data_IF_206553804126
#
_entry.id   IF_206553804126
#
_cell.length_a   1.000
_cell.length_b   1.000
_cell.length_c   1.000
_cell.angle_alpha   90.00
_cell.angle_beta   90.00
_cell.angle_gamma   90.00
#
_symmetry.space_group_name_H-M   'P 1'
#
loop_
_entity.id
_entity.type
_entity.pdbx_description
1 polymer ?
#
# COMPACT_ATOMS: atom_id res chain seq x y z
N UNK A 1 6.75 1.33 -7.39
CA UNK A 1 8.02 1.14 -6.27
C UNK A 1 7.44 1.28 -4.52
N UNK A 2 7.95 0.58 -4.01
CA UNK A 2 7.16 -0.20 -2.10
C UNK A 2 8.52 0.11 -1.23
N UNK A 3 8.46 1.26 -0.39
CA UNK A 3 9.53 1.49 0.69
C UNK A 3 9.09 1.74 1.87
N UNK A 4 9.75 1.50 2.64
CA UNK A 4 9.65 0.89 4.02
C UNK A 4 9.84 3.02 4.41
N UNK A 5 9.21 3.11 6.10
CA UNK A 5 9.23 4.62 6.39
C UNK A 5 11.08 4.53 6.65
N UNK A 6 11.85 3.76 6.47
CA UNK A 6 14.01 3.89 6.35
C UNK A 6 13.89 3.82 5.45
N UNK A 7 13.30 3.77 3.99
CA UNK A 7 13.79 3.54 2.26
C UNK A 7 13.97 2.34 2.40
N UNK A 8 13.92 1.39 3.05
CA UNK A 8 14.03 0.46 2.48
C UNK A 8 13.00 0.07 1.65
N UNK A 9 13.95 -0.58 0.07
CA UNK A 9 12.87 -1.17 -1.11
C UNK A 9 11.99 -2.56 -0.39
N UNK A 10 10.53 -2.84 -0.26
CA UNK A 10 10.01 -3.89 0.16
C UNK A 10 9.31 -4.41 -0.81
N UNK A 11 9.58 -4.03 -2.15
CA UNK A 11 8.77 -4.21 -3.38
C UNK A 11 9.17 -5.82 -4.03
N UNK A 12 10.21 -6.46 -3.65
CA UNK A 12 10.95 -7.93 -4.09
C UNK A 12 9.97 -8.84 -2.56
N UNK A 13 9.50 -8.85 -1.85
CA UNK A 13 8.93 -9.51 -0.71
C UNK A 13 7.41 -9.47 -0.93
N UNK A 14 6.98 -8.21 -1.27
CA UNK A 14 5.75 -7.87 -1.64
C UNK A 14 5.15 -7.89 -3.41
N UNK A 15 5.27 -8.49 -3.79
CA UNK A 15 5.03 -8.51 -5.79
C UNK A 15 3.41 -8.24 -5.79
N UNK A 16 2.31 -8.34 -5.20
CA UNK A 16 0.96 -8.36 -5.09
C UNK A 16 0.94 -6.47 -4.89
N UNK A 17 1.51 -6.18 -3.96
CA UNK A 17 1.59 -4.70 -3.41
C UNK A 17 2.28 -3.52 -4.68
N UNK A 18 3.07 -4.43 -5.35
CA UNK A 18 4.01 -3.42 -6.82
C UNK A 18 3.03 -3.76 -7.69
N UNK A 19 2.14 -5.05 -7.61
CA UNK A 19 1.50 -4.83 -8.97
C UNK A 19 0.55 -4.23 -8.80
N UNK A 20 -0.55 -4.06 -7.64
CA UNK A 20 -1.52 -2.96 -7.19
C UNK A 20 -1.15 -1.88 -7.47
N UNK A 21 0.21 -1.14 -7.69
CA UNK A 21 0.41 0.34 -8.15
C UNK A 21 -0.16 0.52 -9.40
N UNK A 22 0.04 -0.30 -10.27
CA UNK A 22 -0.99 0.28 -11.89
C UNK A 22 -2.06 0.13 -11.53
N UNK A 23 -2.90 0.24 -10.17
CA UNK A 23 -3.88 0.62 -10.25
C UNK A 23 -4.40 2.70 -9.51
N UNK A 24 -2.93 2.36 -9.18
CA UNK A 24 -2.71 4.08 -8.92
C UNK A 24 -2.06 5.36 -9.95
N UNK A 25 -2.57 6.17 -10.51
CA UNK A 25 -1.47 6.83 -11.69
C UNK A 25 -0.14 7.03 -11.93
N UNK A 26 0.12 7.05 -12.76
CA UNK A 26 2.11 7.19 -12.30
C UNK A 26 2.08 8.51 -12.10
N UNK A 27 2.92 8.57 -11.23
CA UNK A 27 3.84 9.87 -10.34
C UNK A 27 2.66 10.61 -9.25
N UNK A 28 1.79 9.30 -8.72
CA UNK A 28 1.01 9.32 -7.20
C UNK A 28 1.82 8.60 -6.23
N UNK A 29 2.08 9.41 -5.16
CA UNK A 29 2.71 8.61 -3.88
C UNK A 29 1.68 8.55 -2.61
N UNK A 30 1.69 7.53 -2.38
CA UNK A 30 0.41 6.92 -0.99
C UNK A 30 1.43 6.66 0.59
N UNK A 31 0.54 7.43 1.23
CA UNK A 31 1.02 7.08 2.87
C UNK A 31 0.31 5.51 3.21
N UNK A 32 0.81 5.05 4.26
CA UNK A 32 -0.10 3.31 4.70
C UNK A 32 0.90 2.63 5.49
N UNK A 33 -0.10 1.76 6.40
CA UNK A 33 0.31 0.82 6.77
C UNK A 33 0.49 -0.62 5.72
N UNK A 34 1.64 -1.12 6.22
CA UNK A 34 1.22 -2.73 5.36
C UNK A 34 1.43 -3.62 6.04
N UNK A 35 0.54 -4.72 6.05
CA UNK A 35 0.58 -5.48 6.75
C UNK A 35 -0.42 -6.75 6.23
N UNK A 36 -0.43 -8.19 6.21
CA UNK A 36 -1.01 -9.47 6.33
C UNK A 36 -2.29 -9.91 7.31
N UNK A 37 -3.40 -10.19 7.16
CA UNK A 37 -4.49 -10.54 7.44
C UNK A 37 -4.65 -12.26 7.35
N UNK A 38 -5.06 -12.71 8.65
CA UNK A 38 -4.98 -13.78 8.82
C UNK A 38 -6.17 -14.19 9.35
N UNK A 39 -6.86 -14.92 9.49
CA UNK A 39 -8.79 -15.14 10.07
C UNK A 39 -9.16 -13.96 10.51
N UNK A 40 -8.99 -12.60 9.57
CA UNK A 40 -9.28 -11.18 9.63
C UNK A 40 -8.51 -10.49 10.85
N UNK A 41 -7.96 -11.15 11.06
CA UNK A 41 -7.19 -9.96 12.21
C UNK A 41 -5.50 -10.27 10.99
N UNK A 42 -4.98 -8.64 11.92
CA UNK A 42 -3.33 -8.10 11.36
C UNK A 42 -2.25 -9.65 11.93
N UNK A 43 -1.93 -10.20 11.24
CA UNK A 43 -0.92 -11.50 11.68
C UNK A 43 0.73 -10.38 11.23
N UNK A 44 1.31 -10.08 12.35
CA UNK A 44 2.44 -9.76 12.39
C UNK A 44 3.69 -10.39 12.09
N UNK A 45 3.33 -11.76 12.35
CA UNK A 45 4.21 -13.01 12.18
C UNK A 45 4.60 -13.30 10.74
N UNK A 46 3.28 -13.10 9.86
CA UNK A 46 3.03 -13.44 8.43
C UNK A 46 4.38 -12.27 7.78
N UNK A 47 3.58 -11.29 8.27
CA UNK A 47 4.54 -10.35 7.91
C UNK A 47 6.04 -10.15 8.01
N UNK A 48 6.46 -10.48 9.17
CA UNK A 48 7.83 -10.85 9.20
C UNK A 48 8.55 -12.00 8.67
N UNK A 49 7.44 -12.80 8.82
CA UNK A 49 7.73 -14.11 7.42
C UNK A 49 8.12 -13.57 5.83
N UNK A 50 6.88 -13.04 5.52
CA UNK A 50 7.01 -12.35 4.60
C UNK A 50 7.94 -11.49 4.03
N UNK A 51 8.94 -11.02 4.84
CA UNK A 51 10.40 -10.11 4.56
C UNK A 51 11.28 -10.72 4.90
N UNK A 52 11.19 -11.75 5.12
CA UNK A 52 12.51 -12.74 5.66
C UNK A 52 12.67 -13.50 4.29
N UNK A 53 11.72 -13.37 3.22
CA UNK A 53 11.60 -14.76 2.14
C UNK A 53 11.47 -13.79 0.83
N UNK A 54 12.63 -13.06 0.61
CA UNK A 54 11.98 -12.67 -0.85
C UNK A 54 12.68 -13.44 -2.67
N UNK A 55 12.06 -13.54 -3.15
CA UNK A 55 12.23 -14.00 -4.47
C UNK A 55 11.25 -14.86 -4.44
N UNK A 56 11.86 -16.39 -5.59
CA UNK A 56 10.83 -16.93 -5.78
C UNK A 56 9.70 -17.19 -4.89
N UNK A 57 9.54 -17.44 -3.63
CA UNK A 57 9.07 -17.62 -2.18
C UNK A 57 8.28 -16.87 -2.21
N UNK A 58 8.56 -15.28 -2.55
CA UNK A 58 7.47 -14.38 -2.23
C UNK A 58 6.45 -14.23 -3.26
N UNK A 59 6.00 -14.83 -4.48
CA UNK A 59 4.94 -15.26 -4.91
C UNK A 59 3.51 -16.33 -4.65
N UNK A 60 4.22 -17.05 -3.78
CA UNK A 60 3.94 -17.95 -3.66
C UNK A 60 2.80 -18.13 -2.08
N UNK A 61 3.92 -17.37 -1.04
CA UNK A 61 3.58 -16.52 0.13
C UNK A 61 2.42 -15.37 -0.22
N UNK A 62 2.41 -14.56 -1.31
CA UNK A 62 1.48 -13.79 -1.12
C UNK A 62 0.03 -14.16 -1.88
N UNK A 63 0.08 -15.44 -2.23
CA UNK A 63 -1.17 -16.43 -3.01
C UNK A 63 -1.93 -16.47 -1.61
N UNK A 64 -1.13 -17.45 -0.72
CA UNK A 64 -1.45 -18.08 0.45
C UNK A 64 -1.93 -17.08 1.87
N UNK A 65 -0.87 -15.43 2.05
CA UNK A 65 -0.68 -14.58 3.14
C UNK A 65 -0.77 -13.24 2.11
N UNK A 66 -2.04 -12.88 1.67
CA UNK A 66 -1.79 -11.71 0.69
C UNK A 66 -1.82 -10.25 1.60
N UNK A 67 -0.67 -9.80 1.27
CA UNK A 67 -0.35 -8.64 1.94
C UNK A 67 -1.26 -7.30 1.27
N UNK A 68 -1.88 -6.51 2.64
CA UNK A 68 -2.73 -5.10 2.20
C UNK A 68 -2.03 -4.24 2.73
N UNK A 69 -2.63 -2.93 1.90
CA UNK A 69 -1.73 -1.77 2.28
C UNK A 69 -2.92 -0.49 2.48
N UNK A 70 -3.23 -0.44 3.76
CA UNK A 70 -3.70 0.65 4.64
C UNK A 70 -3.65 2.13 4.25
N UNK A 71 -4.01 2.64 3.47
CA UNK A 71 -3.58 3.92 3.19
C UNK A 71 -4.43 5.19 3.89
N UNK A 72 -3.57 5.87 4.71
CA UNK A 72 -4.33 6.79 5.32
C UNK A 72 -3.71 8.44 5.02
N UNK A 73 -2.24 8.71 3.85
CA UNK A 73 -2.14 10.00 3.70
C UNK A 73 -1.88 9.72 1.82
N UNK A 74 -2.09 10.86 1.34
CA UNK A 74 -1.84 11.05 0.07
C UNK A 74 -0.06 11.92 0.11
N UNK A 75 1.05 12.11 -0.50
CA UNK A 75 1.90 12.75 -0.28
C UNK A 75 2.18 13.02 -1.72
N UNK A 76 1.33 12.31 -3.39
CA UNK A 76 1.73 13.28 -3.85
C UNK A 76 0.54 12.40 -5.01
N UNK A 77 -0.16 13.65 -5.90
CA UNK A 77 -0.99 13.32 -6.82
C UNK A 77 -0.97 14.09 -8.17
N UNK A 78 -0.70 12.83 -9.29
CA UNK A 78 -0.60 13.26 -10.64
C UNK A 78 0.90 13.98 -10.78
N UNK A 79 1.70 14.12 -10.02
CA UNK A 79 3.10 14.96 -9.79
C UNK A 79 3.23 16.29 -8.57
N UNK A 80 2.03 16.74 -8.41
CA UNK A 80 2.11 17.88 -7.36
C UNK A 80 2.28 17.20 -5.75
N UNK A 81 2.99 18.10 -5.31
CA UNK A 81 3.74 17.65 -3.78
C UNK A 81 2.44 18.42 -3.20
N UNK A 82 1.50 17.24 -2.12
CA UNK A 82 0.42 17.96 -1.71
C UNK A 82 0.54 18.15 -0.16
N UNK A 83 1.70 18.07 0.62
CA UNK A 83 2.24 18.23 1.75
C UNK A 83 1.87 20.14 2.46
N UNK A 84 1.59 20.66 1.53
CA UNK A 84 1.15 21.88 2.46
C UNK A 84 -0.33 21.90 2.11
N UNK A 85 -1.00 21.27 1.83
CA UNK A 85 -2.17 20.92 1.92
C UNK A 85 -3.47 20.78 3.14
N UNK A 86 -4.23 21.60 3.48
CA UNK A 86 -5.08 21.49 4.53
C UNK A 86 -5.32 19.57 4.87
N UNK A 87 -5.52 19.13 5.92
CA UNK A 87 -5.72 18.02 5.89
C UNK A 87 -7.31 17.10 5.41
N UNK A 88 -7.88 18.38 5.52
CA UNK A 88 -9.48 17.81 4.89
C UNK A 88 -9.25 17.84 3.23
N UNK A 89 -8.54 18.77 2.56
CA UNK A 89 -7.99 18.44 1.26
C UNK A 89 -7.27 16.86 1.36
N UNK A 90 -6.41 16.90 2.14
CA UNK A 90 -5.63 15.50 1.28
C UNK A 90 -6.99 14.60 1.48
N UNK A 91 -7.93 14.66 2.58
CA UNK A 91 -8.58 13.47 2.89
C UNK A 91 -9.19 13.44 1.60
N UNK A 92 -10.35 14.28 1.05
CA UNK A 92 -10.79 14.65 0.51
C UNK A 92 -10.07 14.08 -1.08
N UNK A 93 -9.52 14.02 -1.46
CA UNK A 93 -8.15 13.98 -2.52
C UNK A 93 -8.03 12.40 -2.36
N UNK A 94 -7.43 11.88 -1.66
CA UNK A 94 -7.50 10.28 -1.11
C UNK A 94 -8.87 9.70 -1.20
N UNK A 95 -10.12 9.92 -1.02
CA UNK A 95 -11.02 9.64 -1.02
C UNK A 95 -11.60 9.36 -2.47
N UNK A 96 -11.51 10.67 -3.04
CA UNK A 96 -11.51 11.04 -4.61
C UNK A 96 -10.79 9.99 -5.40
N UNK A 97 -9.47 9.80 -5.13
CA UNK A 97 -8.39 8.64 -5.64
C UNK A 97 -9.39 6.84 -5.83
N UNK A 98 -9.59 7.42 -4.44
CA UNK A 98 -9.81 5.57 -4.62
C UNK A 98 -11.38 5.56 -5.28
N UNK A 99 -12.29 6.28 -4.92
CA UNK A 99 -13.48 6.57 -5.97
C UNK A 99 -13.70 6.15 -7.21
N UNK A 100 -12.66 7.41 -7.43
CA UNK A 100 -12.07 7.49 -9.19
C UNK A 100 -11.77 6.51 -9.82
N UNK A 101 -10.93 5.54 -9.43
CA UNK A 101 -9.90 4.54 -9.54
C UNK A 101 -10.45 3.30 -9.41
N UNK A 102 -11.52 3.03 -8.05
CA UNK A 102 -12.29 1.96 -7.52
C UNK A 102 -11.24 1.47 -7.25
N UNK A 103 -10.47 1.90 -6.40
CA UNK A 103 -9.35 1.16 -5.86
C UNK A 103 -9.56 0.06 -4.68
N UNK A 104 -8.95 -1.27 -5.10
CA UNK A 104 -9.55 -2.29 -4.77
C UNK A 104 -8.43 -2.77 -3.90
N UNK A 105 -8.17 -4.47 -3.44
CA UNK A 105 -7.14 -4.89 -2.64
C UNK A 105 -6.04 -4.73 -3.91
N UNK A 106 -4.52 -4.69 -3.46
CA UNK A 106 -4.39 -4.77 -2.36
C UNK A 106 -4.39 -3.49 -1.49
N UNK A 107 -4.89 -2.24 -2.23
CA UNK A 107 -5.56 -1.63 -0.88
C UNK A 107 -6.64 -0.96 -0.31
N UNK A 108 -6.59 -0.58 0.54
CA UNK A 108 -7.65 -0.41 1.65
C UNK A 108 -7.24 1.46 2.19
N UNK A 109 -8.75 1.61 2.08
CA UNK A 109 -8.58 3.18 2.78
C UNK A 109 -8.64 3.11 3.88
N UNK A 110 -8.26 3.88 4.96
CA UNK A 110 -8.16 3.95 6.41
C UNK A 110 -9.73 4.43 6.68
N UNK A 111 -10.37 4.09 7.79
CA UNK A 111 -11.52 4.58 8.31
C UNK A 111 -11.25 5.93 9.11
N UNK A 112 -11.59 7.11 9.06
CA UNK A 112 -11.34 7.99 9.53
C UNK A 112 -12.12 8.09 10.86
#
# INVERSE_FOLDING_TARGET
>A
MLRSRRGTELGRAFPEVVAGAAQVRDATALDGELGVREEGRLAFERLQDRLARPGAGAARAAAEWPAHFVTFDLLRLSGTNTKTWPYRRHRAALESLFAARRLSAPWALCRS
#
